data_IF_290887604695
#
_entry.id   IF_290887604695
#
_cell.length_a   1.000
_cell.length_b   1.000
_cell.length_c   1.000
_cell.angle_alpha   90.00
_cell.angle_beta   90.00
_cell.angle_gamma   90.00
#
_symmetry.space_group_name_H-M   'P 1'
#
loop_
_entity.id
_entity.type
_entity.pdbx_description
1 polymer ?
#
# COMPACT_ATOMS: atom_id res chain seq x y z
N UNK A 1 -5.17 -2.06 -23.14
CA UNK A 1 -6.05 -3.10 -22.87
C UNK A 1 -6.79 -3.13 -21.12
N UNK A 2 -7.50 -2.76 -21.17
CA UNK A 2 -8.61 -2.57 -20.09
C UNK A 2 -9.03 -3.71 -18.94
N UNK A 3 -7.66 -4.31 -18.20
CA UNK A 3 -8.06 -4.97 -17.38
C UNK A 3 -8.92 -5.20 -16.00
N UNK A 4 -9.11 -3.33 -16.32
CA UNK A 4 -9.79 -2.73 -15.08
C UNK A 4 -11.22 -3.38 -14.80
N UNK A 5 -12.04 -4.00 -15.47
CA UNK A 5 -13.29 -4.21 -15.30
C UNK A 5 -14.13 -5.23 -14.87
N UNK A 6 -13.16 -6.54 -14.50
CA UNK A 6 -13.64 -7.94 -13.97
C UNK A 6 -13.34 -7.66 -12.47
N UNK A 7 -12.06 -7.58 -12.38
CA UNK A 7 -11.52 -7.00 -11.44
C UNK A 7 -11.77 -6.25 -9.82
N UNK A 8 -13.09 -6.09 -9.96
CA UNK A 8 -14.40 -4.77 -9.29
C UNK A 8 -15.07 -5.24 -8.62
N UNK A 9 -15.28 -6.95 -9.19
CA UNK A 9 -16.71 -7.50 -8.38
C UNK A 9 -16.22 -8.30 -7.12
N UNK A 10 -14.89 -8.29 -6.67
CA UNK A 10 -14.36 -9.01 -5.93
C UNK A 10 -13.99 -8.22 -4.63
N UNK A 11 -13.92 -7.16 -4.69
CA UNK A 11 -13.15 -5.83 -3.82
C UNK A 11 -14.15 -5.32 -2.86
N UNK A 12 -14.04 -6.03 -1.41
CA UNK A 12 -14.99 -6.18 -0.39
C UNK A 12 -14.35 -4.26 -0.06
N UNK A 13 -13.55 -4.35 0.51
CA UNK A 13 -13.34 -2.83 0.10
C UNK A 13 -11.64 -2.19 0.11
N UNK A 14 -11.65 -0.83 -0.14
CA UNK A 14 -10.43 -0.68 -0.77
C UNK A 14 -9.94 1.08 -0.23
N UNK A 15 -8.68 1.27 0.30
CA UNK A 15 -7.94 2.38 0.40
C UNK A 15 -6.86 2.38 -0.13
N UNK A 16 -6.81 3.94 -0.26
CA UNK A 16 -5.57 4.30 -1.36
C UNK A 16 -4.92 5.22 -0.91
N UNK A 17 -3.63 5.22 -1.04
CA UNK A 17 -2.74 6.36 -0.77
C UNK A 17 -1.73 6.41 -1.11
N UNK A 18 -1.82 8.07 -1.61
CA UNK A 18 -1.09 8.91 -2.85
C UNK A 18 0.34 9.20 -1.85
N UNK A 19 1.43 8.76 -2.68
CA UNK A 19 2.53 8.84 -1.84
C UNK A 19 3.75 9.71 -3.20
N UNK A 20 3.26 10.95 -3.76
CA UNK A 20 4.46 11.74 -4.74
C UNK A 20 4.21 10.72 -6.05
N UNK A 21 5.31 10.00 -6.48
CA UNK A 21 5.43 8.95 -7.88
C UNK A 21 4.67 7.75 -7.38
N UNK A 22 4.21 7.20 -6.23
CA UNK A 22 3.78 6.65 -5.64
C UNK A 22 2.54 6.63 -5.50
N UNK A 23 1.55 4.86 -5.67
CA UNK A 23 0.40 5.29 -4.95
C UNK A 23 0.01 3.82 -4.41
N UNK A 24 -0.01 3.34 -3.15
CA UNK A 24 -0.42 2.50 -2.42
C UNK A 24 -1.62 1.84 -2.47
N UNK A 25 -2.58 1.02 -2.51
CA UNK A 25 -3.63 0.61 -2.65
C UNK A 25 -3.75 -0.87 -1.58
N UNK A 26 -4.74 -0.92 -0.83
CA UNK A 26 -5.13 -1.85 0.19
C UNK A 26 -6.39 -2.37 -0.17
N UNK A 27 -6.36 -3.55 -0.64
CA UNK A 27 -7.93 -3.98 -0.86
C UNK A 27 -8.07 -5.28 -0.08
N UNK A 28 -9.47 -5.38 0.26
CA UNK A 28 -9.88 -6.77 0.97
C UNK A 28 -10.66 -7.53 -0.02
N UNK A 29 -10.01 -8.56 -0.27
CA UNK A 29 -11.12 -9.29 -1.17
C UNK A 29 -11.35 -10.64 -0.30
N UNK A 30 -12.53 -11.82 -0.75
CA UNK A 30 -13.15 -12.58 -0.04
C UNK A 30 -12.23 -13.71 -1.50
N UNK A 31 -11.88 -15.08 -0.76
CA UNK A 31 -11.66 -16.58 -1.38
C UNK A 31 -13.06 -16.93 -1.97
N UNK A 32 -12.55 -18.14 -2.69
CA UNK A 32 -13.86 -18.69 -2.97
C UNK A 32 -14.65 -19.80 -1.34
N UNK A 33 -13.84 -19.71 -0.74
CA UNK A 33 -14.73 -20.32 0.81
C UNK A 33 -15.08 -18.81 1.54
N UNK A 34 -15.01 -18.21 0.84
CA UNK A 34 -15.79 -16.90 1.78
C UNK A 34 -14.83 -16.39 3.05
N UNK A 35 -13.07 -16.38 2.57
CA UNK A 35 -12.10 -16.16 3.86
C UNK A 35 -11.51 -14.38 3.21
N UNK A 36 -11.34 -13.87 4.06
CA UNK A 36 -10.58 -12.22 3.45
C UNK A 36 -9.54 -12.87 3.92
N UNK A 37 -8.95 -11.89 2.63
CA UNK A 37 -7.20 -11.79 2.38
C UNK A 37 -7.27 -10.45 1.90
N UNK A 38 -5.62 -9.42 2.16
CA UNK A 38 -5.90 -8.44 1.86
C UNK A 38 -4.53 -8.44 0.64
N UNK A 39 -4.69 -7.78 0.10
CA UNK A 39 -3.30 -7.08 -1.27
C UNK A 39 -3.22 -5.70 -0.89
N UNK A 40 -1.97 -5.61 -0.91
CA UNK A 40 -0.96 -4.44 -0.99
C UNK A 40 -0.64 -4.33 -2.10
N UNK A 41 -0.71 -3.57 -3.25
CA UNK A 41 -0.38 -2.80 -4.13
C UNK A 41 0.49 -1.49 -4.14
N UNK A 42 2.09 -1.54 -3.90
CA UNK A 42 2.38 -0.52 -4.77
C UNK A 42 2.93 0.00 -5.99
N UNK A 43 2.16 1.00 -6.74
CA UNK A 43 1.68 1.69 -7.99
C UNK A 43 3.08 2.88 -8.44
N UNK A 44 4.17 2.23 -8.96
CA UNK A 44 5.18 3.37 -9.13
C UNK A 44 5.21 4.32 -10.48
N UNK A 45 5.37 5.57 -10.88
CA UNK A 45 5.33 5.91 -12.41
C UNK A 45 6.42 6.05 -12.45
N UNK A 46 7.04 5.62 -13.59
CA UNK A 46 7.95 5.62 -14.21
C UNK A 46 8.40 6.33 -15.53
N UNK A 47 9.01 6.78 -16.01
CA UNK A 47 9.29 7.32 -17.51
C UNK A 47 10.78 6.69 -18.42
N UNK A 48 10.31 6.08 -19.17
CA UNK A 48 10.59 5.17 -19.72
C UNK A 48 10.68 5.20 -21.66
N UNK A 49 11.95 5.44 -22.27
CA UNK A 49 11.57 5.48 -23.30
C UNK A 49 9.96 6.46 -23.90
N UNK A 50 10.44 7.72 -23.53
CA UNK A 50 10.03 8.74 -23.57
C UNK A 50 8.04 8.79 -23.15
N UNK A 51 8.00 7.89 -22.44
CA UNK A 51 6.61 7.07 -21.99
C UNK A 51 6.51 7.35 -20.43
N UNK A 52 5.68 7.05 -19.75
CA UNK A 52 5.21 7.15 -18.65
C UNK A 52 4.58 5.77 -18.20
N UNK A 53 5.69 4.49 -17.45
CA UNK A 53 4.87 3.50 -17.43
C UNK A 53 4.48 3.30 -15.55
N UNK A 54 3.49 2.47 -15.49
CA UNK A 54 3.39 2.27 -14.20
C UNK A 54 3.92 1.09 -13.96
N UNK A 55 4.99 0.76 -12.93
CA UNK A 55 5.51 -0.27 -12.14
C UNK A 55 4.23 -0.96 -10.98
N UNK A 56 4.02 -2.00 -10.60
CA UNK A 56 3.75 -2.46 -9.65
C UNK A 56 3.90 -3.58 -9.14
N UNK A 57 3.99 -3.32 -7.45
CA UNK A 57 5.07 -4.47 -6.97
C UNK A 57 3.34 -5.01 -6.23
N UNK A 58 2.61 -6.42 -5.80
CA UNK A 58 1.74 -6.52 -5.62
C UNK A 58 2.13 -7.71 -4.41
N UNK A 59 1.65 -7.86 -2.93
CA UNK A 59 1.75 -8.87 -1.77
C UNK A 59 0.47 -9.25 -1.72
N UNK A 60 -0.02 -10.31 -1.08
CA UNK A 60 -1.27 -11.08 -0.52
C UNK A 60 -0.67 -11.87 0.59
N UNK A 61 -1.61 -11.19 1.47
CA UNK A 61 -1.57 -11.61 3.03
C UNK A 61 -2.76 -12.19 3.71
N UNK A 62 -2.66 -13.31 3.98
CA UNK A 62 -4.09 -13.79 4.31
C UNK A 62 -3.87 -13.81 5.90
N UNK A 63 -5.36 -14.55 5.96
CA UNK A 63 -5.86 -13.52 7.81
C UNK A 63 -5.01 -14.77 8.82
N UNK A 64 -3.87 -16.20 8.31
CA UNK A 64 -3.46 -16.16 9.38
C UNK A 64 -2.48 -15.76 9.52
N UNK A 65 -2.10 -14.75 9.02
CA UNK A 65 -0.32 -13.56 8.74
C UNK A 65 -0.92 -12.69 9.65
N UNK A 66 -2.06 -12.26 9.58
CA UNK A 66 -2.29 -10.37 9.88
C UNK A 66 -1.43 -10.20 11.16
N UNK A 67 -1.82 -10.76 11.94
CA UNK A 67 -1.24 -10.61 13.71
C UNK A 67 0.30 -10.28 13.17
N UNK A 68 1.02 -11.42 12.95
CA UNK A 68 2.45 -11.44 12.69
C UNK A 68 3.08 -10.21 11.99
N UNK A 69 2.39 -9.87 10.81
CA UNK A 69 2.85 -8.89 10.00
C UNK A 69 2.33 -7.71 9.91
N UNK A 70 1.40 -7.14 10.80
CA UNK A 70 1.29 -6.17 11.28
C UNK A 70 1.68 -5.67 12.31
N UNK A 71 2.47 -6.84 13.43
CA UNK A 71 3.55 -6.54 14.68
C UNK A 71 4.41 -6.60 13.92
N UNK A 72 5.28 -6.95 13.23
CA UNK A 72 6.42 -6.83 12.28
C UNK A 72 6.30 -5.13 11.82
N UNK A 73 5.25 -4.92 10.95
CA UNK A 73 5.69 -3.63 10.36
C UNK A 73 5.53 -2.68 11.23
N UNK A 74 4.57 -2.67 12.15
CA UNK A 74 4.99 -1.37 13.42
C UNK A 74 5.68 -1.16 13.97
N UNK A 75 6.53 -2.44 14.77
CA UNK A 75 7.86 -2.34 15.38
C UNK A 75 8.54 -2.07 14.28
N UNK A 76 8.70 -2.34 13.10
CA UNK A 76 10.01 -2.25 12.27
C UNK A 76 10.13 -0.40 12.17
N UNK A 77 8.60 0.07 11.98
CA UNK A 77 8.08 2.19 11.84
C UNK A 77 8.82 2.42 12.96
N UNK A 78 8.11 1.69 14.51
CA UNK A 78 8.56 2.58 15.01
C UNK A 78 10.19 2.62 15.86
N UNK A 79 10.71 1.10 15.60
CA UNK A 79 12.39 1.68 15.53
C UNK A 79 13.03 2.51 14.74
N UNK A 80 12.40 2.74 13.33
CA UNK A 80 12.78 3.72 12.59
C UNK A 80 12.87 5.15 12.97
N UNK A 81 11.31 5.47 13.56
CA UNK A 81 11.21 6.96 13.79
C UNK A 81 12.10 7.44 15.32
N UNK A 82 11.92 6.23 16.26
CA UNK A 82 12.68 6.40 18.14
C UNK A 82 14.08 6.89 17.98
N UNK A 83 14.51 5.19 17.10
CA UNK A 83 15.83 4.89 17.18
C UNK A 83 16.37 5.57 16.06
N UNK A 84 16.30 5.46 15.15
CA UNK A 84 16.93 6.15 13.55
C UNK A 84 16.99 6.94 12.88
N UNK A 85 15.53 7.85 12.77
CA UNK A 85 15.16 8.96 13.09
C UNK A 85 14.45 9.52 13.87
N UNK A 86 14.98 10.25 15.31
CA UNK A 86 14.33 10.84 16.28
C UNK A 86 14.26 12.15 15.75
N UNK A 87 14.54 12.64 15.19
CA UNK A 87 14.71 14.03 14.73
C UNK A 87 14.23 14.50 13.39
N UNK A 88 13.08 13.65 13.31
CA UNK A 88 12.46 14.21 12.00
C UNK A 88 10.70 14.15 12.32
N UNK A 89 10.56 15.33 12.38
CA UNK A 89 8.89 15.58 12.61
C UNK A 89 8.15 14.65 11.40
N UNK A 90 7.87 13.89 11.52
CA UNK A 90 6.68 12.91 10.46
C UNK A 90 5.68 13.28 10.28
N UNK A 91 5.01 14.07 11.73
CA UNK A 91 3.47 14.74 11.74
C UNK A 91 3.74 15.73 10.52
N UNK A 92 4.84 16.70 10.91
CA UNK A 92 4.66 18.05 9.98
C UNK A 92 5.19 17.12 8.63
N UNK A 93 6.09 16.02 8.21
CA UNK A 93 5.62 15.68 6.72
C UNK A 93 4.54 15.68 6.22
N UNK A 94 3.60 14.94 7.28
CA UNK A 94 2.27 14.50 6.58
C UNK A 94 1.23 15.43 6.84
N UNK A 95 1.36 16.91 7.49
CA UNK A 95 0.63 18.12 7.39
C UNK A 95 1.13 19.10 5.88
N UNK A 96 2.62 18.40 5.48
CA UNK A 96 2.19 19.43 4.45
C UNK A 96 2.42 18.45 2.95
N UNK A 97 2.15 16.92 3.27
CA UNK A 97 1.70 16.22 2.27
C UNK A 97 0.12 16.66 2.34
N UNK A 98 -0.93 16.77 2.88
CA UNK A 98 -2.35 17.39 3.14
C UNK A 98 -2.61 18.36 2.54
N UNK A 99 -1.61 19.36 2.84
CA UNK A 99 -1.82 20.80 2.18
C UNK A 99 -1.19 20.73 0.41
N UNK A 100 -0.51 20.02 -0.08
CA UNK A 100 -0.49 20.26 -1.47
C UNK A 100 -1.11 19.43 -2.64
#
# INVERSE_FOLDING_TARGET
>A
MDDNNDNRREEIYSEKVKAGKRTYFFDVKATKSNDYYLTITESKRRFKDDEFVYEKHKLFLYKEDFHKFVNALNSTVDHIKEELMPEVDFDEIEREDENR
#
